data_IF_688386181812
#
_entry.id   IF_688386181812
#
_cell.length_a   1.000
_cell.length_b   1.000
_cell.length_c   1.000
_cell.angle_alpha   90.00
_cell.angle_beta   90.00
_cell.angle_gamma   90.00
#
_symmetry.space_group_name_H-M   'P 1'
#
loop_
_entity.id
_entity.type
_entity.pdbx_description
1 polymer ?
#
# COMPACT_ATOMS: atom_id res chain seq x y z
N UNK A 1 -31.08 5.47 8.85
CA UNK A 1 -30.49 6.90 8.00
C UNK A 1 -28.76 6.83 9.34
N UNK A 2 -28.22 6.27 8.00
CA UNK A 2 -26.77 6.84 8.59
C UNK A 2 -25.69 6.28 9.94
N UNK A 3 -25.74 4.65 9.60
CA UNK A 3 -24.43 4.15 10.24
C UNK A 3 -23.26 4.18 9.55
N UNK A 4 -22.79 4.46 8.45
CA UNK A 4 -21.61 5.08 7.68
C UNK A 4 -20.96 5.71 7.71
N UNK A 5 -21.27 6.65 8.63
CA UNK A 5 -20.91 7.93 8.78
C UNK A 5 -19.37 7.78 10.43
N UNK A 6 -20.20 6.96 11.12
CA UNK A 6 -19.45 6.80 12.37
C UNK A 6 -17.92 6.05 12.27
N UNK A 7 -17.87 5.59 11.11
CA UNK A 7 -16.18 4.84 10.56
C UNK A 7 -15.09 5.43 9.94
N UNK A 8 -15.50 7.00 9.60
CA UNK A 8 -15.17 7.81 8.73
C UNK A 8 -13.93 8.61 9.69
N UNK A 9 -12.73 8.36 9.96
CA UNK A 9 -11.59 9.78 10.56
C UNK A 9 -11.15 10.67 9.48
N UNK A 10 -11.07 11.96 10.11
CA UNK A 10 -10.19 12.88 8.91
C UNK A 10 -9.06 13.20 9.78
N UNK A 11 -7.45 13.33 8.68
CA UNK A 11 -7.15 13.58 9.44
C UNK A 11 -6.56 14.98 9.08
N UNK A 12 -6.02 15.59 10.58
CA UNK A 12 -5.33 17.06 11.18
C UNK A 12 -4.16 17.23 11.00
N UNK A 13 -3.40 18.02 10.78
CA UNK A 13 -2.51 18.23 10.24
C UNK A 13 -1.86 19.88 11.24
N UNK A 14 -0.44 19.68 12.24
CA UNK A 14 -0.04 21.05 12.49
C UNK A 14 1.26 21.27 12.22
N UNK A 15 1.64 22.70 11.96
CA UNK A 15 2.99 22.76 12.19
C UNK A 15 3.56 22.58 13.25
N UNK A 16 4.85 22.83 12.87
CA UNK A 16 5.52 23.02 14.58
C UNK A 16 5.69 24.57 14.63
N UNK A 17 5.23 25.47 13.94
CA UNK A 17 5.69 26.59 14.05
C UNK A 17 4.37 27.55 14.43
N UNK A 18 3.49 26.84 14.56
CA UNK A 18 1.78 27.15 14.42
C UNK A 18 1.07 26.19 15.66
N UNK A 19 0.09 26.91 16.51
CA UNK A 19 -0.68 26.35 17.21
C UNK A 19 -2.38 25.85 16.36
N UNK A 20 -2.08 26.15 15.08
CA UNK A 20 -3.54 25.91 14.81
C UNK A 20 -3.11 24.78 13.77
N UNK A 21 -4.52 24.36 14.54
CA UNK A 21 -4.66 22.92 13.24
C UNK A 21 -5.80 23.00 12.69
N UNK A 22 -4.94 21.97 10.76
CA UNK A 22 -5.96 21.68 10.10
C UNK A 22 -6.47 20.32 9.70
N UNK A 23 -7.68 20.84 9.24
CA UNK A 23 -7.92 19.44 8.52
C UNK A 23 -7.31 19.47 7.08
N UNK A 24 -6.67 18.22 6.94
CA UNK A 24 -6.17 17.84 5.62
C UNK A 24 -7.01 17.51 4.26
N UNK A 25 -6.84 17.74 3.34
CA UNK A 25 -7.76 17.49 1.91
C UNK A 25 -6.72 17.23 1.04
N UNK A 26 -5.86 17.02 0.75
CA UNK A 26 -4.88 16.48 0.02
C UNK A 26 -3.39 16.83 0.22
N UNK A 27 -2.09 16.50 -0.37
CA UNK A 27 -1.31 17.07 -1.35
C UNK A 27 -1.23 17.85 -1.85
N UNK A 28 -0.10 18.71 -2.23
CA UNK A 28 0.00 20.11 -2.63
C UNK A 28 0.75 19.30 -3.99
N UNK A 29 1.31 20.01 -4.85
CA UNK A 29 2.20 19.29 -5.91
C UNK A 29 3.51 19.37 -5.37
N UNK A 30 4.33 20.55 -4.57
CA UNK A 30 5.34 20.59 -3.65
C UNK A 30 5.15 19.55 -2.48
N UNK A 31 4.50 18.46 -2.52
CA UNK A 31 4.52 17.55 -1.54
C UNK A 31 3.92 18.01 -0.36
N UNK A 32 3.56 19.25 -0.07
CA UNK A 32 3.13 19.79 1.27
C UNK A 32 1.55 19.24 1.41
N UNK A 33 1.06 19.18 2.52
CA UNK A 33 -0.31 18.76 3.00
C UNK A 33 -1.24 20.51 2.64
N UNK A 34 -1.98 19.91 1.82
CA UNK A 34 -2.96 20.53 1.32
C UNK A 34 -4.37 20.60 2.37
N UNK A 35 -4.36 21.84 3.04
CA UNK A 35 -5.23 21.95 4.29
C UNK A 35 -6.49 22.64 4.24
N UNK A 36 -7.33 22.66 4.73
CA UNK A 36 -8.91 23.58 5.07
C UNK A 36 -9.26 23.46 6.56
N UNK A 37 -10.07 24.69 7.14
CA UNK A 37 -10.66 25.15 8.21
C UNK A 37 -11.57 23.71 8.89
N UNK A 38 -11.41 23.11 9.68
CA UNK A 38 -11.57 22.10 10.56
C UNK A 38 -13.50 22.37 11.02
N UNK A 39 -13.91 22.77 10.23
CA UNK A 39 -15.26 23.03 10.29
C UNK A 39 -16.38 22.29 9.54
N UNK A 40 -17.60 21.68 9.95
CA UNK A 40 -18.25 21.11 9.49
C UNK A 40 -18.63 21.39 7.64
N UNK A 41 -18.55 23.02 7.80
CA UNK A 41 -18.91 23.49 6.18
C UNK A 41 -18.31 22.87 5.31
N UNK A 42 -16.65 22.53 5.66
CA UNK A 42 -15.49 21.82 4.69
C UNK A 42 -15.26 20.72 4.86
N UNK A 43 -16.52 19.83 5.41
CA UNK A 43 -16.39 18.34 5.55
C UNK A 43 -16.25 17.81 4.46
N UNK A 44 -16.69 18.47 3.19
CA UNK A 44 -16.61 17.89 1.95
C UNK A 44 -15.35 17.78 1.06
N UNK A 45 -14.49 18.92 1.45
CA UNK A 45 -13.43 18.86 1.41
C UNK A 45 -12.14 18.03 2.10
N UNK A 46 -12.55 17.13 3.21
CA UNK A 46 -11.51 16.66 3.96
C UNK A 46 -11.40 15.30 3.52
N UNK A 47 -9.80 15.36 3.61
CA UNK A 47 -9.25 14.09 3.84
C UNK A 47 -10.22 12.74 4.69
N UNK A 48 -11.38 12.11 3.77
CA UNK A 48 -11.91 10.69 4.79
C UNK A 48 -11.18 9.60 5.17
N UNK A 49 -10.36 9.16 6.17
CA UNK A 49 -10.13 7.71 6.26
C UNK A 49 -10.86 7.17 6.40
N UNK A 50 -10.96 5.83 5.93
CA UNK A 50 -11.96 4.55 6.05
C UNK A 50 -11.17 4.11 7.01
N UNK A 51 -11.98 2.76 7.85
CA UNK A 51 -10.80 1.78 8.28
C UNK A 51 -10.83 0.57 7.68
N UNK A 52 -11.38 0.57 6.03
CA UNK A 52 -11.27 -0.64 5.47
C UNK A 52 -10.39 0.50 4.55
N UNK A 53 -9.99 1.41 4.52
CA UNK A 53 -9.35 1.80 3.12
C UNK A 53 -7.75 2.34 3.28
N UNK A 54 -7.01 2.20 2.45
CA UNK A 54 -5.34 2.67 1.94
C UNK A 54 -5.12 3.89 1.79
N UNK A 55 -6.00 5.03 2.38
CA UNK A 55 -6.21 6.76 1.71
C UNK A 55 -5.05 7.17 2.80
N UNK A 56 -5.20 6.88 3.71
CA UNK A 56 -3.89 7.11 5.05
C UNK A 56 -2.29 6.43 4.82
N UNK A 57 -2.43 5.57 4.20
CA UNK A 57 -0.75 5.15 4.22
C UNK A 57 -0.62 5.63 2.64
N UNK A 58 -1.49 5.88 1.57
CA UNK A 58 -0.97 6.01 0.14
C UNK A 58 -0.81 7.90 0.68
N UNK A 59 -1.24 8.80 1.32
CA UNK A 59 -0.69 10.20 1.60
C UNK A 59 0.05 10.05 2.63
N UNK A 60 0.74 9.11 3.75
CA UNK A 60 1.95 8.97 4.06
C UNK A 60 3.14 9.00 3.19
N UNK A 61 3.42 7.63 2.80
CA UNK A 61 4.22 7.41 1.40
C UNK A 61 4.23 8.54 0.14
N UNK A 62 3.38 9.62 -0.11
CA UNK A 62 3.20 10.20 -1.00
C UNK A 62 4.28 11.66 -0.39
N UNK A 63 3.20 12.31 0.97
CA UNK A 63 4.17 12.75 1.62
C UNK A 63 5.64 12.84 1.89
N UNK A 64 5.83 11.43 2.37
CA UNK A 64 7.82 11.36 2.97
C UNK A 64 8.37 11.34 1.95
N UNK A 65 8.11 11.40 0.49
CA UNK A 65 8.58 11.02 -0.54
C UNK A 65 8.93 12.55 -1.52
N UNK A 66 7.76 13.32 -1.16
CA UNK A 66 7.67 14.41 -1.63
C UNK A 66 8.05 15.61 -0.87
N UNK A 67 7.61 15.30 0.86
CA UNK A 67 7.84 16.74 1.36
C UNK A 67 9.44 16.86 1.72
N UNK A 68 10.16 18.00 1.86
CA UNK A 68 11.61 17.89 1.42
C UNK A 68 11.75 18.28 3.81
N UNK A 69 11.02 18.22 4.28
CA UNK A 69 10.84 18.66 5.50
C UNK A 69 9.83 18.15 6.61
N UNK A 70 9.97 16.54 6.27
CA UNK A 70 8.32 16.04 6.98
C UNK A 70 8.07 16.35 8.79
N UNK A 71 9.26 16.40 9.17
CA UNK A 71 9.33 16.34 10.52
C UNK A 71 8.94 18.04 10.87
N UNK A 72 8.85 18.95 10.31
CA UNK A 72 8.25 19.79 10.72
C UNK A 72 6.58 19.70 10.77
N UNK A 73 6.11 18.67 10.32
CA UNK A 73 4.51 18.52 10.48
C UNK A 73 4.14 17.26 11.81
N UNK A 74 3.35 17.87 12.03
CA UNK A 74 2.36 16.41 13.08
C UNK A 74 1.01 16.73 12.71
N UNK A 75 0.90 15.18 12.61
CA UNK A 75 -0.33 14.58 12.24
C UNK A 75 -1.56 14.41 13.53
N UNK A 76 -2.53 14.61 13.44
CA UNK A 76 -3.99 13.61 14.81
C UNK A 76 -4.55 13.37 13.50
N UNK A 77 -5.20 12.45 14.33
CA UNK A 77 -6.29 11.64 13.77
C UNK A 77 -7.80 12.28 14.50
N UNK A 78 -9.28 12.50 13.92
CA UNK A 78 -10.37 13.13 14.75
C UNK A 78 -11.20 12.33 14.31
N UNK A 79 -12.62 11.58 14.81
CA UNK A 79 -13.59 11.20 13.70
C UNK A 79 -14.38 12.15 13.18
N UNK A 80 -15.04 12.04 11.87
CA UNK A 80 -15.47 13.22 10.87
C UNK A 80 -17.01 14.03 11.62
N UNK A 81 -17.45 13.66 12.91
CA UNK A 81 -18.08 14.11 13.74
C UNK A 81 -18.13 14.99 14.63
N UNK A 82 -16.80 14.95 14.90
CA UNK A 82 -16.33 15.52 15.99
C UNK A 82 -14.75 15.70 16.04
N UNK A 83 -14.97 16.46 15.00
CA UNK A 83 -13.53 17.05 14.05
C UNK A 83 -13.40 18.31 14.91
N UNK A 84 -14.26 19.52 14.82
CA UNK A 84 -14.19 20.39 15.57
C UNK A 84 -13.92 20.22 16.60
N UNK A 85 -14.75 19.65 17.88
CA UNK A 85 -14.60 19.37 19.39
C UNK A 85 -13.32 18.44 19.42
N UNK A 86 -12.57 17.86 18.58
CA UNK A 86 -10.98 17.27 18.51
C UNK A 86 -10.50 18.14 18.31
N UNK A 87 -10.25 18.91 17.45
CA UNK A 87 -9.54 20.05 17.25
C UNK A 87 -9.56 21.55 17.99
N UNK A 88 -10.32 21.58 18.81
CA UNK A 88 -10.39 22.15 20.10
C UNK A 88 -9.65 22.07 21.27
N UNK A 89 -9.92 20.56 21.48
CA UNK A 89 -9.37 19.72 22.43
C UNK A 89 -7.77 20.13 22.04
N UNK A 90 -7.51 19.16 21.00
CA UNK A 90 -6.26 19.47 20.64
C UNK A 90 -5.06 20.90 20.53
N UNK A 91 -5.95 21.98 19.81
CA UNK A 91 -5.50 23.03 20.10
C UNK A 91 -5.16 23.89 21.66
N UNK A 92 -6.39 23.44 22.71
CA UNK A 92 -6.10 23.58 24.21
C UNK A 92 -4.95 23.00 25.06
N UNK A 93 -4.99 21.59 24.75
CA UNK A 93 -3.40 20.79 25.00
C UNK A 93 -2.01 21.51 24.27
N UNK A 94 -2.26 21.61 23.25
CA UNK A 94 -0.76 22.67 22.50
C UNK A 94 -0.61 23.81 23.56
N UNK A 95 -1.51 24.18 23.96
CA UNK A 95 -1.29 25.56 24.51
C UNK A 95 -0.76 25.36 26.31
N UNK A 96 -1.05 23.91 26.79
CA UNK A 96 -0.20 23.45 27.66
C UNK A 96 0.00 21.90 27.71
N UNK A 97 1.35 21.82 26.99
CA UNK A 97 1.69 20.29 26.93
C UNK A 97 2.19 19.57 28.38
N UNK A 98 2.36 20.27 29.43
CA UNK A 98 3.00 19.68 30.83
C UNK A 98 1.57 19.08 31.42
N UNK A 99 0.31 19.52 31.38
CA UNK A 99 -0.58 18.46 32.04
C UNK A 99 -0.44 17.08 31.49
N UNK A 100 -0.49 16.55 31.84
CA UNK A 100 -0.55 14.90 31.98
C UNK A 100 -1.78 14.43 31.07
N UNK A 101 -3.15 15.05 31.48
CA UNK A 101 -4.34 14.76 30.78
C UNK A 101 -4.37 14.80 29.37
N UNK A 102 -3.51 16.58 29.04
CA UNK A 102 -3.44 16.93 27.65
C UNK A 102 -2.60 15.96 26.67
N UNK A 103 -1.35 15.73 27.61
CA UNK A 103 -0.61 14.53 26.96
C UNK A 103 -1.08 13.12 26.63
N UNK A 104 -1.80 13.07 27.25
CA UNK A 104 -2.59 11.37 26.79
C UNK A 104 -3.68 11.34 25.85
N UNK A 105 -4.57 12.79 25.69
CA UNK A 105 -5.29 13.55 24.61
C UNK A 105 -4.17 13.50 23.51
N UNK A 106 -3.29 14.17 23.37
CA UNK A 106 -2.48 14.32 22.25
C UNK A 106 -1.70 13.02 21.72
N UNK A 107 -1.35 12.04 22.23
CA UNK A 107 -0.96 10.78 22.17
C UNK A 107 -1.92 10.02 21.69
N UNK A 108 -3.19 9.53 22.43
CA UNK A 108 -4.14 8.76 21.85
C UNK A 108 -4.74 9.49 20.28
N UNK A 109 -4.82 10.61 20.04
CA UNK A 109 -4.83 11.52 18.66
C UNK A 109 -3.81 11.07 17.59
N UNK A 110 -2.57 11.33 17.63
CA UNK A 110 -1.44 11.39 17.51
C UNK A 110 -1.02 10.21 16.64
N UNK A 111 -0.73 10.43 15.03
CA UNK A 111 -0.62 9.89 14.10
C UNK A 111 0.90 9.83 13.77
N UNK A 112 1.60 9.07 14.07
CA UNK A 112 2.86 9.08 13.05
C UNK A 112 3.08 8.67 11.63
N UNK A 113 3.44 9.77 11.16
CA UNK A 113 3.85 8.79 9.46
C UNK A 113 4.41 7.73 9.46
N UNK A 114 5.17 7.74 10.34
CA UNK A 114 6.88 6.51 9.87
C UNK A 114 5.93 5.28 10.34
N UNK A 115 4.94 5.05 11.35
CA UNK A 115 3.88 3.84 11.42
C UNK A 115 3.53 3.15 10.15
N UNK A 116 3.02 4.10 9.87
CA UNK A 116 1.68 4.16 8.79
C UNK A 116 2.48 3.81 7.41
N UNK A 117 3.98 4.39 7.33
CA UNK A 117 4.89 4.04 6.40
C UNK A 117 5.55 2.61 6.45
N UNK A 118 6.15 2.01 7.57
CA UNK A 118 6.43 0.90 8.00
C UNK A 118 5.70 -0.26 7.97
N UNK A 119 4.26 -0.06 8.63
CA UNK A 119 3.41 -0.78 7.59
C UNK A 119 3.77 -1.79 6.08
N UNK A 120 4.17 -0.96 5.15
CA UNK A 120 5.26 -1.58 4.31
C UNK A 120 6.39 -1.98 4.25
N UNK A 121 7.11 -2.02 5.03
CA UNK A 121 8.44 -2.31 5.79
C UNK A 121 9.18 -3.13 6.54
N UNK A 122 7.91 -3.92 8.25
CA UNK A 122 8.20 -4.90 8.40
C UNK A 122 7.44 -5.80 7.93
N UNK A 123 8.37 -7.21 8.29
CA UNK A 123 7.64 -8.78 7.79
C UNK A 123 6.76 -9.31 8.75
N UNK A 124 5.26 -8.96 8.68
CA UNK A 124 4.27 -9.18 9.92
C UNK A 124 3.21 -10.13 8.90
N UNK A 125 3.86 -11.46 8.96
CA UNK A 125 2.62 -12.31 8.90
C UNK A 125 1.12 -12.50 9.59
N UNK A 126 0.21 -11.20 8.54
CA UNK A 126 -1.08 -11.96 9.02
C UNK A 126 -2.12 -10.61 8.41
N UNK A 127 -2.42 -11.46 7.18
CA UNK A 127 -4.02 -10.97 6.34
C UNK A 127 -4.34 -9.50 6.46
N UNK A 128 -3.65 -8.63 6.25
CA UNK A 128 -3.91 -7.68 5.22
C UNK A 128 -4.68 -7.89 3.93
N UNK A 129 -6.13 -7.61 3.94
CA UNK A 129 -7.38 -8.57 2.74
C UNK A 129 -6.35 -6.95 1.77
N UNK A 130 -5.36 -6.93 1.08
CA UNK A 130 -5.30 -6.45 -0.27
C UNK A 130 -6.31 -6.65 -1.35
N UNK A 131 -6.58 -6.02 -2.02
CA UNK A 131 -7.24 -6.01 -2.97
C UNK A 131 -6.39 -7.08 -4.66
N UNK A 132 -5.90 -7.95 -4.05
CA UNK A 132 -5.11 -8.86 -4.79
C UNK A 132 -6.41 -9.60 -5.79
N UNK A 133 -6.14 -9.70 -7.16
CA UNK A 133 -7.41 -10.06 -8.15
C UNK A 133 -7.19 -11.90 -7.53
N UNK A 134 -6.42 -12.57 -6.35
CA UNK A 134 -5.87 -13.74 -5.83
C UNK A 134 -5.45 -13.66 -4.21
N UNK A 135 -6.16 -14.80 -3.30
CA UNK A 135 -6.03 -14.85 -2.56
C UNK A 135 -4.74 -15.84 -2.06
N UNK A 136 -3.77 -15.09 -1.52
CA UNK A 136 -2.10 -15.39 -1.25
C UNK A 136 -2.63 -17.18 -0.70
N UNK A 137 -3.69 -17.58 0.12
CA UNK A 137 -3.76 -18.60 0.77
C UNK A 137 -3.79 -20.19 -0.27
N UNK A 138 -4.32 -19.56 -1.17
CA UNK A 138 -4.09 -20.53 -2.73
C UNK A 138 -2.61 -20.88 -3.28
N UNK A 139 -1.93 -20.47 -3.12
CA UNK A 139 -0.43 -20.26 -3.16
C UNK A 139 0.26 -21.50 -3.17
N UNK A 140 0.63 -22.45 -3.77
CA UNK A 140 1.34 -23.81 -3.83
C UNK A 140 3.08 -23.12 -3.16
N UNK A 141 3.14 -22.40 -1.97
CA UNK A 141 4.63 -21.78 -1.96
C UNK A 141 5.75 -22.82 -2.05
N UNK A 142 5.43 -24.23 -1.93
CA UNK A 142 6.71 -25.56 -2.11
C UNK A 142 6.64 -25.20 -3.17
N UNK A 143 5.86 -25.15 -4.64
CA UNK A 143 6.83 -25.03 -6.30
C UNK A 143 7.93 -23.99 -5.90
N UNK A 144 7.36 -23.12 -5.38
CA UNK A 144 8.34 -21.63 -5.63
C UNK A 144 9.65 -22.04 -4.74
N UNK A 145 9.81 -22.56 -3.67
CA UNK A 145 10.59 -23.00 -2.74
C UNK A 145 11.90 -23.93 -4.06
N UNK A 146 11.07 -25.14 -4.85
CA UNK A 146 11.63 -25.72 -5.46
C UNK A 146 12.38 -25.28 -6.65
N UNK A 147 11.77 -24.12 -7.46
CA UNK A 147 12.40 -23.09 -8.18
C UNK A 147 13.50 -22.60 -7.58
N UNK A 148 13.85 -22.31 -6.08
CA UNK A 148 14.76 -21.44 -5.53
C UNK A 148 14.05 -19.73 -4.93
N UNK A 149 12.83 -19.89 -5.36
CA UNK A 149 11.95 -18.89 -5.07
C UNK A 149 11.56 -18.47 -3.42
N UNK A 150 11.89 -17.67 -3.07
CA UNK A 150 11.14 -16.79 -1.47
C UNK A 150 10.76 -16.49 -1.93
N UNK A 151 9.29 -16.27 -0.33
CA UNK A 151 8.23 -15.21 -0.88
C UNK A 151 8.92 -13.60 -0.23
N UNK A 152 10.19 -13.78 0.29
CA UNK A 152 11.20 -12.47 0.68
C UNK A 152 11.57 -11.88 -0.66
N UNK A 153 11.74 -12.70 -1.96
CA UNK A 153 12.57 -12.13 -2.69
C UNK A 153 11.45 -11.60 -4.09
N UNK A 154 10.41 -12.55 -3.54
CA UNK A 154 9.13 -11.73 -4.68
C UNK A 154 8.65 -10.47 -3.78
N UNK A 155 8.50 -10.41 -2.43
CA UNK A 155 8.32 -9.24 -1.93
C UNK A 155 9.25 -8.07 -2.38
N UNK A 156 10.43 -8.18 -2.03
CA UNK A 156 11.61 -7.48 -2.41
C UNK A 156 11.93 -7.08 -3.93
N UNK A 157 11.34 -7.52 -4.58
CA UNK A 157 11.68 -7.37 -6.03
C UNK A 157 10.05 -6.68 -6.85
N UNK A 158 9.38 -6.87 -5.46
CA UNK A 158 7.57 -6.44 -6.09
C UNK A 158 6.93 -6.93 -7.08
N UNK A 159 7.47 -8.31 -7.08
CA UNK A 159 6.85 -9.91 -7.90
C UNK A 159 6.04 -9.88 -7.52
N UNK A 160 5.74 -10.32 -5.76
CA UNK A 160 4.45 -10.88 -5.52
C UNK A 160 3.34 -9.92 -5.93
N UNK A 161 3.19 -8.61 -5.55
CA UNK A 161 2.11 -7.97 -5.75
C UNK A 161 1.87 -7.68 -7.15
N UNK A 162 2.21 -7.75 -8.32
CA UNK A 162 2.39 -8.05 -9.40
C UNK A 162 1.49 -9.31 -9.84
N UNK A 163 2.48 -10.68 -9.37
CA UNK A 163 1.57 -11.61 -9.62
C UNK A 163 0.55 -11.85 -8.88
N UNK A 164 -0.04 -11.66 -8.02
CA UNK A 164 -1.17 -11.83 -7.31
C UNK A 164 -2.07 -10.84 -7.81
N UNK A 165 -1.93 -9.99 -8.51
CA UNK A 165 -2.38 -9.58 -9.68
C UNK A 165 -2.60 -9.80 -10.89
N UNK A 166 -2.42 -11.61 -11.42
CA UNK A 166 -2.54 -11.94 -12.63
C UNK A 166 -1.45 -11.53 -13.40
N UNK A 167 0.03 -10.59 -12.92
CA UNK A 167 0.73 -9.89 -13.58
C UNK A 167 1.71 -10.74 -13.73
N UNK A 168 3.07 -11.28 -14.70
CA UNK A 168 4.12 -11.55 -14.69
C UNK A 168 5.34 -10.75 -13.68
N UNK A 169 5.98 -11.62 -13.01
CA UNK A 169 7.11 -10.74 -11.87
C UNK A 169 7.79 -9.28 -12.71
N UNK A 170 7.84 -8.13 -12.57
CA UNK A 170 8.46 -7.40 -12.84
C UNK A 170 9.51 -6.96 -13.65
N UNK A 171 10.10 -7.98 -12.84
CA UNK A 171 11.99 -8.37 -13.29
C UNK A 171 12.05 -9.95 -13.54
N UNK A 172 13.28 -10.19 -14.05
CA UNK A 172 13.87 -11.77 -14.15
C UNK A 172 14.22 -12.22 -12.72
N UNK A 173 13.90 -13.03 -12.29
CA UNK A 173 14.08 -13.63 -11.29
C UNK A 173 15.11 -14.82 -11.43
N UNK A 174 15.85 -14.99 -10.72
CA UNK A 174 16.79 -16.28 -10.87
C UNK A 174 16.00 -17.65 -10.17
N UNK A 175 15.86 -18.98 -11.19
CA UNK A 175 15.40 -19.85 -10.61
C UNK A 175 16.43 -21.08 -10.94
N UNK A 176 15.98 -21.69 -10.23
CA UNK A 176 17.17 -23.32 -9.68
C UNK A 176 15.56 -24.26 -9.85
N UNK A 177 15.31 -25.14 -11.25
CA UNK A 177 14.72 -25.88 -11.17
C UNK A 177 15.78 -27.45 -11.18
N UNK A 178 15.16 -28.59 -10.64
CA UNK A 178 15.76 -30.19 -10.50
C UNK A 178 14.85 -30.68 -11.29
N UNK A 179 15.88 -31.40 -12.63
CA UNK A 179 14.57 -32.12 -12.66
C UNK A 179 15.47 -33.69 -13.09
N UNK A 180 15.40 -34.76 -12.45
CA UNK A 180 15.70 -35.88 -11.99
C UNK A 180 17.72 -35.90 -11.80
N UNK A 181 18.33 -35.88 -12.47
CA UNK A 181 19.99 -36.14 -12.30
C UNK A 181 20.41 -34.09 -12.87
N UNK A 182 19.44 -33.76 -13.57
CA UNK A 182 19.95 -32.32 -14.09
C UNK A 182 19.37 -31.26 -13.41
N UNK A 183 19.78 -30.18 -13.53
CA UNK A 183 19.68 -29.02 -12.54
C UNK A 183 19.60 -27.59 -13.74
N UNK A 184 18.52 -27.02 -13.90
CA UNK A 184 18.54 -25.93 -14.71
C UNK A 184 18.28 -24.85 -13.82
N UNK A 185 19.60 -23.62 -14.19
CA UNK A 185 19.61 -22.38 -13.80
C UNK A 185 19.44 -21.59 -14.86
N UNK A 186 18.25 -20.34 -14.77
CA UNK A 186 18.38 -19.19 -15.44
C UNK A 186 17.31 -18.25 -14.76
N UNK A 187 17.24 -17.16 -15.55
CA UNK A 187 16.61 -16.27 -15.33
C UNK A 187 15.39 -16.32 -15.82
N UNK A 188 14.14 -16.02 -15.39
CA UNK A 188 12.86 -15.64 -15.55
C UNK A 188 11.81 -15.21 -15.41
N UNK A 189 10.74 -14.79 -15.91
CA UNK A 189 9.39 -13.85 -15.38
C UNK A 189 8.77 -14.81 -14.66
N UNK A 190 8.00 -14.92 -13.82
CA UNK A 190 7.19 -15.73 -12.91
C UNK A 190 5.30 -15.02 -13.12
N UNK A 191 4.64 -16.00 -13.46
CA UNK A 191 3.26 -16.12 -13.19
C UNK A 191 2.59 -16.69 -12.28
N UNK A 192 1.10 -16.81 -11.56
CA UNK A 192 0.28 -18.08 -11.00
C UNK A 192 -0.66 -17.95 -12.08
N UNK A 193 -1.00 -19.67 -12.39
CA UNK A 193 -1.64 -19.58 -13.35
C UNK A 193 -2.90 -21.16 -12.81
N UNK A 194 -4.05 -21.05 -12.25
CA UNK A 194 -4.91 -21.53 -11.59
C UNK A 194 -4.81 -23.03 -12.01
N UNK A 195 -4.99 -24.17 -11.35
CA UNK A 195 -5.26 -25.58 -11.22
C UNK A 195 -6.54 -25.88 -11.17
N UNK A 196 -6.77 -27.34 -11.53
CA UNK A 196 -7.37 -27.58 -11.80
C UNK A 196 -8.54 -27.91 -10.78
N UNK A 197 -7.88 -28.05 -9.70
CA UNK A 197 -7.88 -27.90 -7.88
C UNK A 197 -8.58 -26.72 -7.62
N UNK A 198 -8.00 -25.31 -8.10
CA UNK A 198 -8.47 -24.55 -7.46
C UNK A 198 -7.27 -23.75 -6.68
N UNK A 199 -6.15 -24.24 -6.73
CA UNK A 199 -4.71 -23.87 -6.20
C UNK A 199 -3.99 -23.10 -7.42
N UNK A 200 -3.07 -22.68 -6.83
CA UNK A 200 -2.25 -21.62 -8.03
C UNK A 200 -0.65 -22.17 -7.97
N UNK A 201 -0.16 -22.75 -9.07
CA UNK A 201 1.18 -23.27 -9.68
C UNK A 201 1.53 -21.69 -10.19
N UNK A 202 3.34 -21.90 -9.80
CA UNK A 202 3.66 -20.88 -10.61
C UNK A 202 4.04 -21.57 -12.24
N UNK A 203 4.14 -20.23 -13.12
CA UNK A 203 3.91 -20.64 -14.48
C UNK A 203 5.75 -19.99 -15.02
N UNK A 204 6.24 -20.66 -15.32
CA UNK A 204 7.75 -20.35 -15.75
C UNK A 204 7.84 -19.60 -16.91
N UNK A 205 8.23 -18.31 -17.65
CA UNK A 205 8.24 -17.41 -18.57
C UNK A 205 10.10 -17.57 -18.92
N UNK A 206 11.03 -18.07 -19.53
CA UNK A 206 12.17 -18.31 -20.08
C UNK A 206 12.07 -17.02 -20.76
N UNK A 207 13.29 -16.67 -20.32
CA UNK A 207 14.31 -15.58 -21.74
C UNK A 207 13.87 -15.98 -22.84
N UNK A 208 13.19 -15.11 -23.76
CA UNK A 208 12.53 -15.89 -25.29
C UNK A 208 13.77 -14.79 -26.22
N UNK A 209 14.65 -15.52 -26.82
CA UNK A 209 15.84 -14.90 -28.16
C UNK A 209 15.03 -14.42 -28.94
N UNK A 210 13.91 -14.76 -29.38
CA UNK A 210 12.86 -14.40 -30.37
C UNK A 210 11.58 -14.08 -30.06
N UNK A 211 10.57 -13.71 -30.70
CA UNK A 211 9.13 -13.58 -30.27
C UNK A 211 8.62 -14.83 -30.75
N UNK A 212 7.74 -15.69 -30.54
CA UNK A 212 7.04 -16.45 -30.76
C UNK A 212 5.34 -16.32 -31.08
N UNK A 213 6.19 -15.84 -32.67
CA UNK A 213 4.73 -15.40 -33.42
C UNK A 213 4.48 -16.55 -34.19
N UNK A 214 4.89 -17.94 -33.71
CA UNK A 214 3.73 -19.20 -34.00
C UNK A 214 2.62 -19.38 -33.56
N UNK A 215 2.06 -18.77 -32.22
CA UNK A 215 1.07 -18.69 -30.69
C UNK A 215 0.18 -18.04 -31.57
N UNK A 216 -1.29 -18.26 -31.03
CA UNK A 216 -2.18 -17.42 -30.85
C UNK A 216 -1.72 -16.23 -29.53
N UNK A 217 -2.12 -15.48 -30.31
CA UNK A 217 -2.17 -14.05 -29.21
C UNK A 217 -3.61 -13.46 -29.43
N UNK A 218 -4.48 -13.88 -28.04
CA UNK A 218 -5.42 -12.96 -28.33
C UNK A 218 -6.59 -13.94 -28.56
N UNK A 219 -6.57 -15.06 -29.35
CA UNK A 219 -6.83 -16.02 -29.66
C UNK A 219 -6.62 -15.61 -31.69
N UNK A 220 -5.53 -14.81 -31.99
CA UNK A 220 -5.25 -14.43 -33.33
C UNK A 220 -3.86 -14.84 -33.85
N UNK A 221 -4.18 -15.39 -34.70
CA UNK A 221 -2.61 -15.89 -35.67
C UNK A 221 -2.00 -15.00 -36.29
N UNK A 222 -1.18 -15.17 -36.09
CA UNK A 222 -0.05 -13.71 -36.70
C UNK A 222 -0.14 -14.36 -38.43
N UNK A 223 -0.44 -13.26 -39.15
CA UNK A 223 -0.40 -13.42 -40.72
C UNK A 223 1.80 -13.21 -41.29
N UNK A 224 1.63 -14.01 -42.13
CA UNK A 224 3.26 -13.94 -42.75
C UNK A 224 3.55 -12.41 -42.56
N UNK A 225 2.38 -11.69 -42.70
CA UNK A 225 3.41 -9.66 -42.87
C UNK A 225 3.56 -9.17 -41.77
N UNK A 226 2.83 -9.85 -40.36
CA UNK A 226 3.30 -9.53 -39.22
C UNK A 226 4.48 -9.95 -38.42
N UNK A 227 4.97 -10.78 -38.98
CA UNK A 227 6.00 -12.13 -38.59
C UNK A 227 7.43 -11.44 -39.02
#
# INVERSE_FOLDING_TARGET
MDEKLKDQDVLLVKEKNSNELKAVSGLNADGTPKTALPKEENNPDFLKIDKHGNVLENFFANFMRQTKEPTRFEFFKAPLEKVEEVARKLQEAFTNPDKPENKDILDMHRVEPKEHIQAQEQPQTQTQSSNHAIDESRIDWKQLEQLGISRETLEKTGSLDAMLNWQKSPVLLPITAQFNDMTLRTDARLSFRETTEGKLSPVIHALHHEPELDKYYFGMKFTDQDR
#
